data_IF_151837547899
#
_entry.id   IF_151837547899
#
_cell.length_a   1.000
_cell.length_b   1.000
_cell.length_c   1.000
_cell.angle_alpha   90.00
_cell.angle_beta   90.00
_cell.angle_gamma   90.00
#
_symmetry.space_group_name_H-M   'P 1'
#
loop_
_entity.id
_entity.type
_entity.pdbx_description
1 polymer ?
#
# COMPACT_ATOMS: atom_id res chain seq x y z
N UNK A 1 -20.19 -12.60 31.85
CA UNK A 1 -20.86 -13.92 31.01
C UNK A 1 -21.68 -13.26 30.53
N UNK A 2 -21.78 -13.45 29.03
CA UNK A 2 -22.88 -12.47 28.62
C UNK A 2 -23.64 -13.62 27.41
N UNK A 3 -25.00 -14.50 28.14
CA UNK A 3 -25.69 -15.47 27.39
C UNK A 3 -25.78 -15.18 25.76
N UNK A 4 -24.98 -16.52 25.61
CA UNK A 4 -25.43 -16.74 24.09
C UNK A 4 -26.68 -16.77 23.69
N UNK A 5 -27.39 -17.18 23.77
CA UNK A 5 -28.68 -17.14 23.45
C UNK A 5 -29.27 -15.41 23.47
N UNK A 6 -29.16 -14.43 23.85
CA UNK A 6 -29.57 -13.31 24.11
C UNK A 6 -29.01 -12.63 22.99
N UNK A 7 -27.27 -13.13 22.27
CA UNK A 7 -26.89 -12.65 21.35
C UNK A 7 -27.09 -13.13 19.81
N UNK A 8 -27.50 -14.69 20.14
CA UNK A 8 -28.22 -15.37 18.83
C UNK A 8 -29.51 -14.54 18.45
N UNK A 9 -29.97 -14.21 19.42
CA UNK A 9 -31.61 -13.79 19.40
C UNK A 9 -31.83 -12.07 18.91
N UNK A 10 -30.30 -11.17 19.43
CA UNK A 10 -29.63 -9.82 18.80
C UNK A 10 -30.22 -10.04 17.54
N UNK A 11 -28.97 -10.60 16.91
CA UNK A 11 -28.26 -11.21 15.63
C UNK A 11 -29.64 -11.14 14.79
N UNK A 12 -30.81 -11.84 15.26
CA UNK A 12 -31.92 -12.33 14.31
C UNK A 12 -32.49 -11.42 14.37
N UNK A 13 -33.06 -10.80 15.24
CA UNK A 13 -33.97 -9.45 15.55
C UNK A 13 -33.35 -8.20 14.22
N UNK A 14 -31.47 -8.25 14.64
CA UNK A 14 -31.47 -7.16 13.45
C UNK A 14 -31.43 -7.84 11.95
N UNK A 15 -30.94 -9.35 11.58
CA UNK A 15 -31.53 -9.94 10.61
C UNK A 15 -33.21 -9.38 10.12
N UNK A 16 -33.86 -9.41 10.75
CA UNK A 16 -35.45 -8.80 10.50
C UNK A 16 -35.26 -7.42 10.00
N UNK A 17 -35.13 -6.90 10.60
CA UNK A 17 -34.93 -5.04 11.08
C UNK A 17 -34.77 -4.77 9.55
N UNK A 18 -33.17 -5.60 9.53
CA UNK A 18 -32.48 -5.02 7.82
C UNK A 18 -33.47 -5.47 7.01
N UNK A 19 -34.07 -6.91 7.01
CA UNK A 19 -35.02 -7.11 6.02
C UNK A 19 -36.38 -6.76 5.84
N UNK A 20 -37.15 -5.90 6.42
CA UNK A 20 -38.04 -5.51 6.40
C UNK A 20 -37.47 -3.76 6.28
N UNK A 21 -36.35 -3.10 6.57
CA UNK A 21 -35.78 -1.94 5.87
C UNK A 21 -35.63 -2.38 4.46
N UNK A 22 -35.16 -3.14 4.00
CA UNK A 22 -34.87 -3.02 2.28
C UNK A 22 -36.46 -3.59 1.75
N UNK A 23 -37.17 -4.07 2.51
CA UNK A 23 -38.68 -4.30 1.98
C UNK A 23 -39.70 -3.07 1.75
N UNK A 24 -39.27 -2.43 2.57
CA UNK A 24 -40.03 -0.92 2.95
C UNK A 24 -39.92 0.17 1.56
N UNK A 25 -38.40 0.00 1.35
CA UNK A 25 -37.39 0.46 0.70
C UNK A 25 -37.81 -0.05 -1.37
N UNK A 26 -37.55 -1.11 -1.25
CA UNK A 26 -38.79 -1.68 -2.66
C UNK A 26 -40.03 -1.53 -2.53
N UNK A 27 -40.87 -1.38 -1.15
CA UNK A 27 -42.29 -0.90 -1.76
C UNK A 27 -42.83 0.51 -2.08
N UNK A 28 -41.91 1.44 -1.50
CA UNK A 28 -41.77 2.85 -1.90
C UNK A 28 -41.55 2.86 -3.47
N UNK A 29 -40.60 2.22 -3.78
CA UNK A 29 -39.85 2.38 -5.14
C UNK A 29 -40.79 1.41 -6.38
N UNK A 30 -42.44 1.44 -7.13
CA UNK A 30 -42.77 0.81 -7.77
C UNK A 30 -42.13 0.21 -8.91
N UNK A 31 -41.18 -0.49 -8.35
CA UNK A 31 -39.82 -1.65 -8.87
C UNK A 31 -40.88 -2.96 -9.32
N UNK A 32 -41.78 -3.11 -9.93
CA UNK A 32 -42.07 -4.24 -10.34
C UNK A 32 -41.57 -4.79 -11.80
N UNK A 33 -40.84 -5.97 -12.10
CA UNK A 33 -40.55 -6.05 -13.52
C UNK A 33 -39.07 -5.57 -14.10
N UNK A 34 -38.12 -6.57 -13.77
CA UNK A 34 -37.07 -6.45 -14.64
C UNK A 34 -36.05 -6.29 -14.02
N UNK A 35 -35.11 -6.61 -12.95
CA UNK A 35 -33.85 -5.72 -12.86
C UNK A 35 -32.72 -7.66 -12.07
N UNK A 36 -33.42 -8.33 -12.70
CA UNK A 36 -32.73 -9.95 -12.72
C UNK A 36 -31.32 -10.70 -12.71
N UNK A 37 -30.89 -9.55 -13.67
CA UNK A 37 -29.73 -10.23 -14.04
C UNK A 37 -28.70 -9.31 -13.33
N UNK A 38 -28.34 -8.62 -13.38
CA UNK A 38 -26.88 -7.52 -12.84
C UNK A 38 -26.43 -7.46 -11.29
N UNK A 39 -28.03 -7.22 -10.79
CA UNK A 39 -28.28 -7.15 -9.40
C UNK A 39 -28.05 -8.18 -8.65
N UNK A 40 -28.66 -9.16 -9.18
CA UNK A 40 -28.46 -10.41 -8.45
C UNK A 40 -27.49 -11.13 -8.20
N UNK A 41 -26.25 -11.07 -9.12
CA UNK A 41 -25.62 -11.20 -9.67
C UNK A 41 -24.39 -10.16 -8.56
N UNK A 42 -24.92 -8.98 -8.16
CA UNK A 42 -23.86 -8.01 -7.78
C UNK A 42 -24.32 -8.57 -6.03
N UNK A 43 -25.31 -8.99 -5.23
CA UNK A 43 -25.67 -9.33 -4.12
C UNK A 43 -25.21 -10.70 -4.15
N UNK A 44 -25.17 -11.75 -5.14
CA UNK A 44 -24.72 -13.35 -4.62
C UNK A 44 -23.19 -13.08 -4.36
N UNK A 45 -22.69 -12.04 -4.92
CA UNK A 45 -20.94 -11.56 -5.03
C UNK A 45 -20.52 -10.50 -3.46
N UNK A 46 -21.78 -9.85 -2.93
CA UNK A 46 -21.40 -9.21 -1.94
C UNK A 46 -21.68 -10.44 -0.73
N UNK A 47 -22.65 -11.45 -0.58
CA UNK A 47 -22.96 -12.35 -0.40
C UNK A 47 -21.76 -12.94 0.43
N UNK A 48 -21.17 -13.62 -0.54
CA UNK A 48 -19.46 -14.30 -0.91
C UNK A 48 -18.73 -14.05 -0.24
N UNK A 49 -18.77 -12.56 -0.51
CA UNK A 49 -17.64 -11.54 0.41
C UNK A 49 -18.12 -11.26 1.95
N UNK A 50 -19.25 -11.45 2.41
CA UNK A 50 -19.33 -11.53 3.55
C UNK A 50 -19.21 -12.61 4.27
N UNK A 51 -19.40 -14.08 3.65
CA UNK A 51 -19.51 -15.10 4.21
C UNK A 51 -17.75 -15.60 4.35
N UNK A 52 -17.09 -15.36 3.49
CA UNK A 52 -15.66 -15.07 3.24
C UNK A 52 -14.42 -14.16 3.31
N UNK A 53 -14.40 -12.81 4.04
CA UNK A 53 -14.28 -11.76 4.04
C UNK A 53 -12.45 -11.63 3.57
N UNK A 54 -11.84 -12.90 3.47
CA UNK A 54 -10.35 -13.22 2.54
C UNK A 54 -10.26 -14.01 1.31
N UNK A 55 -11.76 -13.99 0.46
CA UNK A 55 -11.81 -14.51 -1.10
C UNK A 55 -12.33 -13.12 -1.58
N UNK A 56 -11.44 -12.34 -1.67
CA UNK A 56 -11.58 -11.41 -2.87
C UNK A 56 -11.82 -11.89 -4.53
N UNK A 57 -12.59 -11.73 -4.95
CA UNK A 57 -12.48 -12.43 -6.45
C UNK A 57 -11.85 -12.24 -7.14
N UNK A 58 -10.52 -12.80 -7.59
CA UNK A 58 -9.47 -12.75 -8.57
C UNK A 58 -10.12 -12.36 -9.87
N UNK A 59 -10.39 -10.98 -10.45
CA UNK A 59 -10.85 -10.33 -11.31
C UNK A 59 -9.54 -10.39 -12.27
N UNK A 60 -9.75 -11.52 -13.78
CA UNK A 60 -8.89 -11.65 -14.70
C UNK A 60 -8.89 -10.41 -15.62
N UNK A 61 -7.40 -9.46 -14.65
CA UNK A 61 -7.15 -8.70 -15.63
C UNK A 61 -6.78 -8.36 -16.91
N UNK A 62 -7.61 -7.75 -18.10
CA UNK A 62 -6.39 -8.11 -19.40
C UNK A 62 -5.49 -7.26 -19.22
N UNK A 63 -4.88 -8.20 -20.77
CA UNK A 63 -3.38 -7.01 -21.32
C UNK A 63 -3.66 -5.40 -21.45
N UNK A 64 -5.01 -5.12 -21.51
CA UNK A 64 -4.94 -3.22 -21.69
C UNK A 64 -5.07 -2.64 -20.69
N UNK A 65 -5.27 -3.16 -19.49
CA UNK A 65 -5.60 -2.32 -17.92
C UNK A 65 -4.57 -2.04 -17.57
N UNK A 66 -4.84 -0.23 -17.49
CA UNK A 66 -3.76 1.15 -16.82
C UNK A 66 -2.70 0.28 -15.53
N UNK A 67 -3.59 -0.33 -14.65
CA UNK A 67 -2.67 -0.99 -13.50
C UNK A 67 -1.34 -2.05 -14.22
N UNK A 68 -1.82 -2.49 -14.94
CA UNK A 68 -1.42 -4.13 -15.80
C UNK A 68 0.10 -3.49 -16.70
N UNK A 69 0.36 -1.91 -17.26
CA UNK A 69 0.67 -1.52 -17.94
C UNK A 69 2.00 -0.39 -17.04
N UNK A 70 1.15 -0.15 -15.69
CA UNK A 70 2.34 0.31 -13.97
C UNK A 70 3.10 -0.92 -13.81
N UNK A 71 2.31 -1.87 -13.84
CA UNK A 71 2.73 -3.39 -13.11
C UNK A 71 4.20 -3.99 -14.20
N UNK A 72 3.74 -4.07 -15.55
CA UNK A 72 5.03 -4.13 -16.23
C UNK A 72 6.20 -3.07 -16.17
N UNK A 73 5.93 -1.68 -15.84
CA UNK A 73 7.01 -0.70 -16.01
C UNK A 73 7.52 -0.78 -14.93
N UNK A 74 7.14 -0.76 -13.64
CA UNK A 74 7.69 -1.56 -12.37
C UNK A 74 8.62 -3.21 -12.59
N UNK A 75 8.30 -3.85 -13.17
CA UNK A 75 8.70 -5.27 -13.16
C UNK A 75 9.87 -5.02 -14.23
N UNK A 76 9.86 -4.26 -15.01
CA UNK A 76 11.02 -3.95 -16.26
C UNK A 76 11.84 -2.47 -15.27
N UNK A 77 11.55 -2.00 -14.52
CA UNK A 77 12.49 -1.70 -13.43
C UNK A 77 13.68 -1.69 -12.67
N UNK A 78 12.72 -2.89 -11.23
CA UNK A 78 13.50 -3.57 -11.21
C UNK A 78 14.40 -4.38 -11.84
N UNK A 79 14.06 -5.11 -12.76
CA UNK A 79 15.04 -6.27 -14.02
C UNK A 79 16.17 -5.62 -14.60
N UNK A 80 15.68 -3.62 -14.68
CA UNK A 80 16.91 -3.10 -15.23
C UNK A 80 17.99 -3.21 -13.96
N UNK A 81 17.88 -2.82 -12.69
CA UNK A 81 18.73 -2.45 -11.50
C UNK A 81 19.31 -3.86 -11.41
N UNK A 82 18.61 -4.87 -11.41
CA UNK A 82 19.10 -5.88 -11.47
C UNK A 82 20.64 -6.74 -12.74
N UNK A 83 20.13 -6.26 -14.03
CA UNK A 83 20.76 -6.44 -15.04
C UNK A 83 22.14 -5.80 -15.09
N UNK A 84 21.74 -4.57 -14.29
CA UNK A 84 23.18 -3.59 -14.54
C UNK A 84 24.44 -3.98 -13.52
N UNK A 85 23.93 -5.32 -12.61
CA UNK A 85 24.62 -5.63 -12.07
C UNK A 85 25.30 -7.22 -12.11
N UNK A 86 24.33 -7.75 -12.74
CA UNK A 86 24.42 -9.16 -13.32
C UNK A 86 23.90 -9.09 -14.78
N UNK A 87 25.02 -8.31 -15.30
CA UNK A 87 24.47 -8.76 -17.04
C UNK A 87 24.35 -10.48 -17.65
N UNK A 88 24.97 -11.31 -16.95
CA UNK A 88 24.27 -12.98 -17.16
C UNK A 88 23.15 -12.88 -16.56
N UNK A 89 22.40 -12.81 -16.01
CA UNK A 89 21.43 -12.85 -15.29
C UNK A 89 20.22 -13.78 -16.34
N UNK A 90 19.80 -15.13 -16.11
CA UNK A 90 19.10 -15.37 -16.68
C UNK A 90 17.54 -14.81 -17.31
N UNK A 91 17.36 -15.31 -18.44
CA UNK A 91 16.01 -14.86 -19.24
C UNK A 91 14.87 -15.01 -17.90
N UNK A 92 14.58 -13.90 -17.55
CA UNK A 92 12.64 -13.91 -16.69
C UNK A 92 11.62 -13.96 -17.89
N UNK A 93 11.16 -14.63 -17.45
CA UNK A 93 9.07 -14.37 -17.67
C UNK A 93 9.12 -13.01 -17.46
N UNK A 94 8.80 -12.03 -18.09
CA UNK A 94 8.29 -10.97 -18.10
C UNK A 94 7.27 -10.80 -17.37
N UNK A 95 6.26 -11.78 -18.06
CA UNK A 95 4.97 -11.73 -17.33
C UNK A 95 4.77 -12.07 -16.22
N UNK A 96 5.51 -12.75 -15.63
CA UNK A 96 5.51 -13.17 -14.14
C UNK A 96 5.47 -12.13 -13.18
N UNK A 97 6.88 -11.38 -13.40
CA UNK A 97 7.06 -10.30 -12.77
C UNK A 97 6.01 -9.78 -12.68
N UNK A 98 5.06 -8.91 -13.95
CA UNK A 98 4.28 -8.17 -13.66
C UNK A 98 3.12 -8.66 -13.38
N UNK A 99 2.88 -10.25 -13.41
CA UNK A 99 2.07 -11.16 -12.11
C UNK A 99 2.03 -10.35 -10.86
N UNK A 100 2.98 -10.51 -10.50
CA UNK A 100 3.73 -10.70 -9.33
C UNK A 100 3.78 -8.92 -8.35
N UNK A 101 3.61 -8.31 -9.61
CA UNK A 101 3.82 -6.48 -9.03
C UNK A 101 2.17 -6.25 -9.31
N UNK A 102 1.21 -6.43 -9.78
CA UNK A 102 -0.34 -6.22 -10.15
C UNK A 102 -0.18 -6.81 -8.61
N UNK A 103 -0.05 -7.86 -8.64
CA UNK A 103 -0.87 -8.48 -6.73
C UNK A 103 0.19 -7.41 -5.82
N UNK A 104 0.84 -6.61 -5.79
CA UNK A 104 1.09 -5.46 -4.63
C UNK A 104 0.12 -4.52 -5.14
N UNK A 105 -0.17 -3.81 -6.47
CA UNK A 105 -0.74 -2.48 -6.52
C UNK A 105 -2.51 -2.99 -5.93
N UNK A 106 -2.86 -4.28 -6.58
CA UNK A 106 -4.29 -4.31 -6.60
C UNK A 106 -4.95 -4.91 -5.03
N UNK A 107 -3.87 -6.10 -4.69
CA UNK A 107 -4.44 -7.21 -3.80
C UNK A 107 -3.75 -6.66 -2.16
N UNK A 108 -2.44 -5.76 -1.92
CA UNK A 108 -1.43 -5.32 -1.30
C UNK A 108 -2.06 -3.86 -0.74
N UNK A 109 -2.87 -3.15 -1.86
CA UNK A 109 -3.20 -1.66 -1.94
C UNK A 109 -1.97 -0.93 -1.93
N UNK A 110 -0.44 -1.32 -2.45
CA UNK A 110 -0.01 -0.21 -2.43
C UNK A 110 -0.03 0.71 -3.39
N UNK A 111 0.33 1.88 -3.40
CA UNK A 111 0.64 2.71 -4.75
C UNK A 111 1.49 3.00 -5.25
N UNK A 112 1.16 2.76 -6.90
CA UNK A 112 2.53 2.53 -8.15
C UNK A 112 3.79 3.30 -7.38
N UNK A 113 3.76 4.49 -6.98
CA UNK A 113 4.80 5.80 -6.59
C UNK A 113 5.34 5.20 -5.61
N UNK A 114 5.03 4.74 -4.57
CA UNK A 114 5.48 4.04 -3.46
C UNK A 114 6.27 3.30 -3.38
N UNK A 115 5.70 2.09 -4.51
CA UNK A 115 6.59 0.88 -4.92
C UNK A 115 7.41 0.80 -5.70
N UNK A 116 7.75 2.19 -5.89
CA UNK A 116 8.97 2.67 -7.26
C UNK A 116 10.23 3.21 -6.26
N UNK A 117 9.74 3.94 -5.57
CA UNK A 117 10.80 4.53 -4.04
C UNK A 117 11.20 3.33 -3.57
N UNK A 118 10.42 2.12 -3.57
CA UNK A 118 10.96 1.74 -2.57
C UNK A 118 11.81 0.11 -3.06
N UNK A 119 11.96 -0.02 -4.55
CA UNK A 119 12.25 -0.78 -5.79
C UNK A 119 13.88 0.28 -6.01
N UNK A 120 13.66 1.66 -5.84
CA UNK A 120 14.78 1.83 -6.54
C UNK A 120 15.76 2.34 -4.97
N UNK A 121 14.99 2.62 -3.69
CA UNK A 121 15.76 2.70 -3.14
C UNK A 121 16.76 0.97 -2.32
N UNK A 122 15.76 -0.11 -2.48
CA UNK A 122 16.23 -1.14 -2.04
C UNK A 122 17.31 -2.04 -3.11
N UNK A 123 17.41 -0.98 -4.29
CA UNK A 123 18.83 -1.64 -5.37
C UNK A 123 19.70 -0.60 -5.08
N UNK A 124 19.53 0.15 -4.58
CA UNK A 124 20.93 0.92 -4.15
C UNK A 124 21.27 0.57 -2.91
N UNK A 125 20.62 -0.08 -1.78
CA UNK A 125 21.22 -0.74 -0.82
C UNK A 125 21.81 -1.73 -1.00
N UNK A 126 23.37 -1.93 -0.29
CA UNK A 126 23.93 -2.88 -0.31
C UNK A 126 23.75 -4.66 0.09
N UNK A 127 22.71 -4.53 0.93
CA UNK A 127 22.42 -5.53 1.54
C UNK A 127 21.17 -5.88 0.77
N UNK A 128 20.00 -5.17 0.78
CA UNK A 128 18.48 -5.55 0.06
C UNK A 128 19.02 -5.99 -1.30
N UNK A 129 19.95 -5.11 -2.16
CA UNK A 129 19.89 -5.48 -3.49
C UNK A 129 20.33 -7.13 -3.96
N UNK A 130 20.96 -7.64 -3.13
CA UNK A 130 21.50 -8.93 -3.02
C UNK A 130 20.23 -9.71 -2.97
N UNK A 131 19.17 -9.35 -1.79
CA UNK A 131 18.02 -10.12 -1.45
C UNK A 131 16.76 -10.08 -2.49
N UNK A 132 16.66 -8.84 -3.06
CA UNK A 132 15.32 -8.50 -3.80
C UNK A 132 15.73 -8.83 -5.12
N UNK A 133 15.74 -10.24 -5.47
CA UNK A 133 16.27 -10.74 -7.33
C UNK A 133 15.00 -10.92 -7.62
N UNK A 134 13.52 -10.57 -7.39
CA UNK A 134 12.39 -10.96 -8.26
C UNK A 134 11.46 -10.04 -7.54
N UNK A 135 10.01 -9.56 -8.22
CA UNK A 135 8.82 -9.16 -7.59
C UNK A 135 8.37 -10.19 -6.58
N UNK A 136 7.96 -11.36 -6.36
CA UNK A 136 8.09 -12.33 -5.12
C UNK A 136 8.80 -11.49 -4.33
N UNK A 137 9.90 -11.93 -4.17
CA UNK A 137 10.77 -11.86 -3.24
C UNK A 137 10.74 -9.88 -2.91
N UNK A 138 10.40 -9.34 -3.15
CA UNK A 138 10.15 -7.77 -3.46
C UNK A 138 8.52 -8.03 -2.02
N UNK A 139 7.74 -8.68 -2.67
CA UNK A 139 6.54 -8.67 -1.84
C UNK A 139 6.33 -8.76 -0.76
N UNK A 140 7.43 -10.29 -0.58
CA UNK A 140 7.23 -10.94 0.71
C UNK A 140 8.12 -10.10 2.04
N UNK A 141 8.94 -8.89 0.66
CA UNK A 141 9.66 -8.32 2.08
C UNK A 141 9.22 -6.75 2.54
N UNK A 142 8.20 -6.24 1.78
CA UNK A 142 7.53 -5.13 0.98
C UNK A 142 7.48 -4.28 2.60
N UNK A 143 7.13 -4.58 3.70
CA UNK A 143 6.46 -3.88 4.87
C UNK A 143 8.42 -3.80 5.34
N UNK A 144 8.91 -4.77 5.89
CA UNK A 144 10.32 -4.25 6.23
C UNK A 144 11.06 -3.55 5.52
N UNK A 145 11.30 -3.59 3.92
CA UNK A 145 12.14 -2.66 3.33
C UNK A 145 11.09 -1.10 3.53
N UNK A 146 9.64 -0.77 3.71
CA UNK A 146 9.49 0.03 3.51
C UNK A 146 9.75 0.80 5.21
N UNK A 147 9.55 0.28 6.05
CA UNK A 147 10.43 0.50 7.81
C UNK A 147 11.63 1.22 7.56
N UNK A 148 12.69 0.23 6.41
CA UNK A 148 13.66 0.55 6.65
C UNK A 148 14.62 1.45 5.78
N UNK A 149 13.87 1.57 4.95
CA UNK A 149 13.67 2.66 4.24
C UNK A 149 13.46 4.36 4.78
N UNK A 150 12.26 4.49 5.67
CA UNK A 150 11.87 5.22 6.59
C UNK A 150 12.82 5.55 7.19
N UNK A 151 13.65 4.53 8.35
CA UNK A 151 14.54 5.18 8.95
C UNK A 151 16.02 5.58 8.35
N UNK A 152 16.19 5.59 6.92
CA UNK A 152 17.51 5.40 6.35
C UNK A 152 17.23 7.22 5.87
N UNK A 153 15.95 7.39 5.62
CA UNK A 153 15.81 9.15 5.41
C UNK A 153 15.71 9.82 6.86
N UNK A 154 14.72 9.22 7.41
CA UNK A 154 15.26 9.90 8.84
C UNK A 154 16.78 10.15 9.40
N UNK A 155 17.47 9.15 9.35
CA UNK A 155 19.25 9.68 9.16
C UNK A 155 19.56 10.51 8.14
N UNK A 156 19.62 10.19 7.47
CA UNK A 156 19.78 11.35 6.10
C UNK A 156 19.29 12.56 6.43
N UNK A 157 18.19 12.83 7.04
CA UNK A 157 17.24 14.09 7.67
C UNK A 157 18.36 14.51 8.49
N UNK A 158 18.66 13.93 9.28
CA UNK A 158 19.50 14.00 10.94
C UNK A 158 20.68 14.67 10.15
N UNK A 159 21.67 13.99 9.34
CA UNK A 159 22.82 14.11 9.02
C UNK A 159 23.09 15.73 8.09
N UNK A 160 22.14 16.01 7.20
CA UNK A 160 21.65 16.77 6.78
C UNK A 160 21.82 18.03 7.57
N UNK A 161 20.71 18.10 8.69
CA UNK A 161 20.41 19.18 9.64
C UNK A 161 21.94 19.29 10.93
N UNK A 162 22.69 18.25 10.84
CA UNK A 162 23.87 18.60 11.43
C UNK A 162 24.57 19.30 10.49
N UNK A 163 24.86 19.12 9.30
CA UNK A 163 25.92 19.83 8.34
C UNK A 163 25.68 20.81 7.89
N UNK A 164 24.48 21.51 7.84
CA UNK A 164 24.16 22.83 7.51
C UNK A 164 24.52 23.69 8.49
N UNK A 165 25.67 24.76 8.62
CA UNK A 165 26.07 26.11 9.69
C UNK A 165 24.64 26.13 10.16
N UNK A 166 24.43 26.47 11.14
CA UNK A 166 23.27 27.78 11.51
C UNK A 166 23.75 29.36 10.91
N UNK A 167 23.50 28.78 10.31
CA UNK A 167 23.25 30.99 9.69
C UNK A 167 22.07 31.30 10.09
N UNK A 168 23.06 31.75 11.10
CA UNK A 168 21.37 32.59 12.13
C UNK A 168 21.75 33.00 14.05
N UNK A 169 21.92 34.05 14.10
CA UNK A 169 22.27 33.75 15.77
C UNK A 169 21.68 32.88 16.28
N UNK A 170 21.98 32.33 17.43
CA UNK A 170 21.24 31.39 18.51
C UNK A 170 20.60 31.82 19.12
N UNK A 171 19.06 31.29 20.00
CA UNK A 171 18.58 31.52 20.77
C UNK A 171 19.76 32.05 22.07
N UNK A 172 20.32 31.64 21.98
CA UNK A 172 21.38 31.89 23.56
C UNK A 172 22.37 33.09 22.79
N UNK A 173 22.58 33.48 21.34
CA UNK A 173 23.68 34.32 20.93
C UNK A 173 22.29 35.94 21.06
N UNK A 174 21.32 35.97 20.42
CA UNK A 174 20.28 36.84 20.50
C UNK A 174 19.66 37.30 22.06
N UNK A 175 20.03 36.51 23.11
CA UNK A 175 20.03 36.34 24.24
C UNK A 175 20.80 37.60 25.02
N UNK A 176 22.24 36.52 24.73
CA UNK A 176 23.82 37.72 25.05
C UNK A 176 23.74 39.01 24.10
N UNK A 177 23.39 39.13 23.33
CA UNK A 177 23.32 40.23 22.80
C UNK A 177 22.36 41.46 23.54
N UNK A 178 21.65 40.79 23.53
CA UNK A 178 19.78 41.89 24.51
C UNK A 178 20.56 41.84 25.63
N UNK A 179 21.46 41.30 26.15
CA UNK A 179 22.05 41.69 27.63
C UNK A 179 23.17 42.58 27.34
N UNK A 180 23.77 42.82 26.07
CA UNK A 180 25.23 43.92 25.97
C UNK A 180 26.05 43.01 26.10
N UNK A 181 26.26 41.73 26.14
CA UNK A 181 27.10 40.70 26.39
C UNK A 181 27.77 40.01 25.03
N UNK A 182 28.81 40.65 23.73
CA UNK A 182 28.76 40.26 23.76
C UNK A 182 29.96 38.93 24.09
N UNK A 183 30.18 37.66 22.88
CA UNK A 183 31.17 36.88 23.41
C UNK A 183 32.15 37.33 23.23
N UNK A 184 33.23 37.75 23.55
CA UNK A 184 34.54 38.19 23.32
C UNK A 184 35.59 36.88 23.11
N UNK A 185 35.43 37.07 22.03
CA UNK A 185 36.76 35.24 21.47
C UNK A 185 37.70 36.29 20.82
N UNK A 186 39.06 36.53 21.42
CA UNK A 186 39.88 36.78 20.04
C UNK A 186 40.57 35.50 20.43
#
# INVERSE_FOLDING_TARGET
MTDKRKIKHAIEVLKEIENRFIAVRLADMNVTSDISGPVEKNILDLRKLLENPHVVPKKKIGRADPIWNTAVMLAKRLEAHIRSRKPNLRPIQSDTWATDIDLILRIDKRTSEKLQEVIDWCQQDNFWQNNILSPAKLRKQLDRLELQMAKDWQYQKRKLHQQTPRVGKSAKDKYLESLGKTNGNT
#
